data_IF_667519839509
#
_entry.id   IF_667519839509
#
_cell.length_a   1.000
_cell.length_b   1.000
_cell.length_c   1.000
_cell.angle_alpha   90.00
_cell.angle_beta   90.00
_cell.angle_gamma   90.00
#
_symmetry.space_group_name_H-M   'P 1'
#
loop_
_entity.id
_entity.type
_entity.pdbx_description
1 polymer ?
#
# COMPACT_ATOMS: atom_id res chain seq x y z
N UNK A 1 -0.17 10.22 2.82
CA UNK A 1 0.45 9.33 2.91
C UNK A 1 -0.14 8.20 2.73
N UNK A 2 -1.22 7.74 2.81
CA UNK A 2 -1.89 6.81 2.18
C UNK A 2 -1.78 6.56 0.70
N UNK A 3 -2.08 7.72 -0.08
CA UNK A 3 -2.74 8.07 -1.26
C UNK A 3 -1.21 7.32 -2.02
N UNK A 4 0.02 7.78 -1.77
CA UNK A 4 1.61 7.35 -2.07
C UNK A 4 1.58 6.02 -2.11
N UNK A 5 1.09 5.31 -1.17
CA UNK A 5 1.33 3.70 -1.25
C UNK A 5 0.25 3.10 -2.04
N UNK A 6 -1.34 3.17 -1.62
CA UNK A 6 -2.53 3.04 -2.46
C UNK A 6 -2.61 2.65 -3.30
N UNK A 7 -1.95 4.33 -4.09
CA UNK A 7 -2.19 4.74 -5.91
C UNK A 7 -0.80 3.52 -6.87
N UNK A 8 0.22 3.29 -6.28
CA UNK A 8 1.05 2.64 -7.17
C UNK A 8 0.56 0.95 -7.16
N UNK A 9 0.24 0.78 -5.83
CA UNK A 9 -0.44 -0.67 -5.86
C UNK A 9 -1.57 -1.05 -6.71
N UNK A 10 -2.65 -0.09 -6.35
CA UNK A 10 -3.90 -0.36 -7.50
C UNK A 10 -3.64 0.21 -8.72
N UNK A 11 -2.40 0.70 -9.07
CA UNK A 11 -2.41 1.08 -10.55
C UNK A 11 -1.56 -0.39 -11.67
N UNK A 12 -0.21 -0.86 -10.33
CA UNK A 12 -0.44 -2.35 -10.54
C UNK A 12 -1.40 -3.35 -10.92
N UNK A 13 -2.42 -3.37 -10.01
CA UNK A 13 -3.02 -4.26 -9.87
C UNK A 13 -4.25 -4.22 -11.09
N UNK A 14 -4.79 -2.89 -11.47
CA UNK A 14 -5.44 -2.24 -12.77
C UNK A 14 -5.05 -2.81 -13.65
N UNK A 15 -4.14 -2.16 -13.98
CA UNK A 15 -3.61 -1.94 -15.57
C UNK A 15 -1.92 -3.09 -16.36
N UNK A 16 -1.51 -3.42 -14.85
CA UNK A 16 -0.20 -4.97 -15.56
C UNK A 16 -0.46 -5.78 -14.97
N UNK A 17 -1.00 -6.03 -14.01
CA UNK A 17 -1.27 -7.49 -13.07
C UNK A 17 -1.94 -8.40 -14.22
N UNK A 18 -1.73 -9.79 -14.42
CA UNK A 18 -2.04 -10.94 -15.09
C UNK A 18 -3.98 -10.80 -14.80
N UNK A 19 -4.42 -11.38 -15.59
CA UNK A 19 -6.00 -11.38 -14.95
C UNK A 19 -6.00 -12.96 -13.90
N UNK A 20 -5.26 -13.93 -14.38
CA UNK A 20 -5.71 -15.04 -13.19
C UNK A 20 -5.15 -14.61 -11.96
N UNK A 21 -3.81 -13.62 -11.87
CA UNK A 21 -3.29 -13.55 -10.72
C UNK A 21 -4.16 -12.47 -10.10
N UNK A 22 -4.70 -11.69 -10.41
CA UNK A 22 -5.56 -10.20 -9.69
C UNK A 22 -6.04 -10.50 -8.78
N UNK A 23 -7.51 -11.22 -9.32
CA UNK A 23 -8.29 -12.01 -7.69
C UNK A 23 -7.58 -12.43 -6.64
N UNK A 24 -6.24 -12.96 -6.66
CA UNK A 24 -5.41 -13.38 -5.74
C UNK A 24 -5.05 -12.50 -5.09
N UNK A 25 -3.96 -11.57 -5.73
CA UNK A 25 -3.52 -10.10 -5.01
C UNK A 25 -4.50 -9.33 -4.58
N UNK A 26 -5.13 -9.36 -5.14
CA UNK A 26 -7.05 -8.39 -4.29
C UNK A 26 -6.79 -9.49 -2.95
N UNK A 27 -7.33 -10.69 -3.29
CA UNK A 27 -7.46 -11.25 -1.79
C UNK A 27 -6.21 -10.80 -0.81
N UNK A 28 -4.69 -11.02 -1.26
CA UNK A 28 -4.03 -11.01 -0.49
C UNK A 28 -3.76 -9.59 0.23
N UNK A 29 -4.50 -8.38 -0.39
CA UNK A 29 -4.84 -6.94 0.37
C UNK A 29 -5.97 -6.96 1.35
N UNK A 30 -6.86 -7.52 1.15
CA UNK A 30 -7.98 -7.81 1.78
C UNK A 30 -8.36 -8.57 3.12
N UNK A 31 -7.45 -9.97 2.77
CA UNK A 31 -7.38 -10.87 3.70
C UNK A 31 -6.49 -10.25 4.94
N UNK A 32 -5.82 -9.54 5.46
CA UNK A 32 -4.92 -9.11 6.30
C UNK A 32 -5.85 -7.91 7.01
N UNK A 33 -6.90 -7.34 5.88
CA UNK A 33 -7.55 -6.25 6.82
C UNK A 33 -8.75 -7.19 7.54
N UNK A 34 -9.41 -7.82 7.14
CA UNK A 34 -10.24 -8.76 7.83
C UNK A 34 -9.75 -9.57 9.00
N UNK A 35 -8.59 -9.32 9.37
CA UNK A 35 -8.21 -10.04 10.94
C UNK A 35 -8.62 -8.59 12.18
N UNK A 36 -8.66 -9.06 13.32
CA UNK A 36 -9.43 -8.34 14.44
C UNK A 36 -8.44 -7.33 14.38
N UNK A 37 -8.74 -5.93 14.39
CA UNK A 37 -8.13 -4.73 14.98
C UNK A 37 -6.89 -4.66 15.94
N UNK A 38 -7.46 -5.84 17.14
CA UNK A 38 -6.79 -5.59 17.87
C UNK A 38 -5.25 -6.55 17.61
N UNK A 39 -5.46 -7.53 17.08
CA UNK A 39 -4.68 -8.48 16.74
C UNK A 39 -3.56 -8.24 16.11
N UNK A 40 -3.92 -7.15 15.40
CA UNK A 40 -3.27 -6.25 14.08
C UNK A 40 -2.90 -5.29 15.12
N UNK A 41 -2.95 -4.39 16.40
CA UNK A 41 -2.47 -3.66 17.11
C UNK A 41 -1.40 -4.27 17.74
N UNK A 42 -1.09 -5.25 18.83
CA UNK A 42 -0.67 -6.03 18.88
C UNK A 42 0.79 -6.75 18.60
N UNK A 43 0.26 -7.36 16.63
CA UNK A 43 1.28 -7.39 16.01
C UNK A 43 2.31 -5.90 15.91
N UNK A 44 1.73 -5.05 15.62
CA UNK A 44 2.51 -3.81 14.99
C UNK A 44 2.89 -3.22 16.47
N UNK A 45 2.66 -3.63 17.77
CA UNK A 45 3.44 -3.04 19.02
C UNK A 45 4.27 -4.43 19.18
N UNK A 46 4.31 -5.61 18.63
CA UNK A 46 5.25 -6.35 18.74
C UNK A 46 6.64 -6.36 17.95
N UNK A 47 6.37 -5.80 16.91
CA UNK A 47 7.23 -5.55 15.45
C UNK A 47 7.96 -4.14 16.20
N UNK A 48 7.17 -3.19 16.38
CA UNK A 48 8.02 -1.94 16.92
C UNK A 48 8.37 -2.04 18.22
N UNK A 49 8.13 -2.62 18.91
CA UNK A 49 8.72 -2.52 20.51
C UNK A 49 10.05 -2.97 20.20
N UNK A 50 11.02 -2.57 21.76
CA UNK A 50 12.29 -3.39 22.01
C UNK A 50 12.43 -4.61 21.25
N UNK A 51 11.65 -5.64 21.12
CA UNK A 51 12.06 -7.23 20.60
C UNK A 51 12.16 -6.97 18.77
N UNK A 52 11.28 -6.71 18.75
CA UNK A 52 11.49 -6.40 17.33
C UNK A 52 12.14 -5.82 16.48
N UNK A 53 11.82 -5.17 15.28
CA UNK A 53 12.76 -3.95 14.57
C UNK A 53 13.58 -3.00 15.31
N UNK A 54 13.70 -2.60 16.46
CA UNK A 54 14.70 -2.09 16.99
C UNK A 54 15.81 -3.29 17.59
N UNK A 55 15.27 -4.40 18.30
CA UNK A 55 16.20 -5.34 18.44
C UNK A 55 17.20 -5.97 17.21
N UNK A 56 16.30 -5.69 15.33
CA UNK A 56 17.22 -5.97 14.06
C UNK A 56 18.02 -4.88 14.03
N UNK A 57 17.72 -3.62 14.31
CA UNK A 57 18.89 -2.72 14.27
C UNK A 57 19.92 -2.60 15.07
N UNK A 58 19.92 -2.72 16.58
CA UNK A 58 21.03 -3.03 16.98
C UNK A 58 21.57 -4.23 16.66
N UNK A 59 21.48 -5.00 15.79
CA UNK A 59 22.68 -6.10 15.38
C UNK A 59 23.60 -5.54 14.61
N UNK A 60 22.98 -4.14 13.73
CA UNK A 60 23.43 -3.33 12.90
C UNK A 60 24.53 -1.76 13.21
N UNK A 61 24.16 -1.74 14.81
CA UNK A 61 25.01 -0.60 15.22
C UNK A 61 23.95 0.30 15.85
N UNK A 62 22.87 -0.13 15.24
CA UNK A 62 21.81 1.59 15.97
C UNK A 62 21.02 0.93 17.09
N UNK A 63 22.03 1.28 18.31
CA UNK A 63 21.34 1.36 19.81
C UNK A 63 20.12 2.41 19.82
N UNK A 64 19.31 1.52 21.23
CA UNK A 64 18.10 2.81 21.67
C UNK A 64 17.14 3.27 21.06
N UNK A 65 17.25 2.53 19.40
CA UNK A 65 15.82 2.88 18.35
C UNK A 65 14.69 2.59 18.87
N UNK A 66 13.65 3.63 19.47
CA UNK A 66 12.12 3.55 19.86
C UNK A 66 11.39 3.83 19.15
N UNK A 67 11.03 3.38 18.33
CA UNK A 67 9.86 3.04 17.19
C UNK A 67 8.47 3.30 17.89
N UNK A 68 8.25 2.22 18.44
CA UNK A 68 6.90 2.30 19.85
C UNK A 68 6.42 3.51 20.14
N UNK A 69 5.61 4.02 20.26
CA UNK A 69 4.60 5.41 20.44
C UNK A 69 5.37 6.71 19.98
N UNK A 70 6.03 6.42 18.96
CA UNK A 70 6.20 7.28 17.93
C UNK A 70 4.93 7.99 17.37
N UNK A 71 4.81 9.34 17.20
CA UNK A 71 4.33 9.69 15.59
C UNK A 71 4.06 8.67 14.55
N UNK A 72 5.39 8.21 13.86
CA UNK A 72 5.66 7.31 12.99
C UNK A 72 5.22 6.35 13.30
N UNK A 73 5.20 4.83 14.13
CA UNK A 73 4.08 4.60 14.54
C UNK A 73 2.46 4.18 14.66
N UNK A 74 2.15 5.44 15.01
CA UNK A 74 0.90 5.65 15.14
C UNK A 74 0.43 5.93 13.32
N UNK A 75 0.82 7.29 12.62
CA UNK A 75 0.89 6.76 10.91
C UNK A 75 0.98 5.74 10.61
N UNK A 76 1.78 4.85 10.69
CA UNK A 76 1.71 3.74 10.12
C UNK A 76 0.73 2.73 10.43
N UNK A 77 0.25 2.86 11.66
CA UNK A 77 -0.89 1.95 12.25
C UNK A 77 -2.12 2.57 11.45
N UNK A 78 -2.39 3.88 10.93
CA UNK A 78 -3.27 4.36 10.31
C UNK A 78 -3.18 4.21 9.18
N UNK A 79 -2.06 4.03 8.37
CA UNK A 79 -2.32 3.67 6.81
C UNK A 79 -2.25 2.79 6.78
N UNK A 80 -1.50 1.58 7.44
CA UNK A 80 -2.32 -0.10 7.06
C UNK A 80 -3.52 -0.26 7.08
N UNK A 81 -4.34 0.82 8.56
CA UNK A 81 -5.79 0.15 8.72
C UNK A 81 -6.67 0.88 7.19
N UNK A 82 -6.06 1.73 6.66
CA UNK A 82 -6.89 2.58 5.68
C UNK A 82 -6.34 2.10 4.39
N UNK A 83 -5.18 1.20 4.12
CA UNK A 83 -4.78 0.88 2.84
C UNK A 83 -5.45 0.21 2.07
N UNK A 84 -6.13 -1.23 2.67
CA UNK A 84 -7.42 -1.88 1.66
C UNK A 84 -8.66 -1.06 1.04
N UNK A 85 -9.02 -0.01 2.03
CA UNK A 85 -10.27 0.69 1.62
C UNK A 85 -10.36 1.78 0.88
N UNK A 86 -8.60 2.14 0.72
CA UNK A 86 -8.23 2.82 -0.31
C UNK A 86 -7.56 1.99 -1.71
N UNK A 87 -7.41 1.04 -1.76
CA UNK A 87 -6.53 0.40 -2.67
C UNK A 87 -7.92 -0.07 -3.67
N UNK A 88 -9.37 -0.74 -3.26
CA UNK A 88 -10.69 -1.42 -3.46
C UNK A 88 -11.10 -0.06 -4.70
N UNK A 89 -11.47 0.83 -4.19
CA UNK A 89 -11.92 1.83 -4.87
C UNK A 89 -11.18 2.82 -6.11
N UNK A 90 -9.79 3.02 -5.49
CA UNK A 90 -8.53 3.18 -6.69
C UNK A 90 -8.67 2.26 -7.77
N UNK A 91 -8.14 0.84 -7.49
CA UNK A 91 -8.94 0.10 -8.43
C UNK A 91 -10.11 0.29 -8.80
N UNK A 92 -11.26 0.24 -9.01
CA UNK A 92 -12.17 -0.14 -9.45
C UNK A 92 -12.50 0.90 -10.39
N UNK A 93 -12.23 2.00 -10.20
CA UNK A 93 -11.90 3.35 -11.30
C UNK A 93 -10.85 3.42 -12.01
N UNK A 94 -9.48 2.38 -12.04
CA UNK A 94 -8.41 2.26 -12.84
C UNK A 94 -8.78 1.20 -13.96
N UNK A 95 -9.76 0.14 -13.47
CA UNK A 95 -9.85 -1.14 -13.99
C UNK A 95 -11.10 -0.35 -15.25
N UNK A 96 -11.97 0.39 -14.70
CA UNK A 96 -12.66 1.02 -15.47
C UNK A 96 -12.50 1.88 -16.60
N UNK A 97 -10.98 2.07 -16.89
CA UNK A 97 -11.00 2.82 -17.50
C UNK A 97 -11.00 2.66 -18.74
N UNK A 98 -11.23 3.13 -20.00
CA UNK A 98 -10.71 2.84 -21.17
C UNK A 98 -9.22 2.51 -21.55
N UNK A 99 -8.79 1.75 -21.76
CA UNK A 99 -7.71 1.31 -22.29
C UNK A 99 -7.10 2.19 -23.55
N UNK A 100 -7.83 2.17 -24.48
CA UNK A 100 -8.04 3.21 -25.55
C UNK A 100 -7.95 4.63 -25.11
N UNK A 101 -7.75 5.16 -23.97
CA UNK A 101 -7.67 6.47 -23.92
C UNK A 101 -6.23 6.90 -23.51
N UNK A 102 -6.12 5.79 -22.63
CA UNK A 102 -4.24 5.54 -22.75
C UNK A 102 -3.28 5.54 -23.66
N UNK A 103 -3.85 4.55 -24.74
CA UNK A 103 -3.17 4.32 -25.63
C UNK A 103 -3.37 5.88 -26.73
N UNK A 104 -4.03 6.61 -27.08
CA UNK A 104 -4.70 7.59 -27.51
C UNK A 104 -4.07 8.90 -27.28
N UNK A 105 -3.53 9.21 -25.26
CA UNK A 105 -2.65 9.69 -24.96
C UNK A 105 -1.00 9.53 -25.53
N UNK A 106 -1.09 8.26 -25.59
CA UNK A 106 0.39 7.64 -25.93
C UNK A 106 0.97 8.00 -26.80
N UNK A 107 -0.21 7.76 -28.13
CA UNK A 107 -0.13 8.35 -29.43
C UNK A 107 0.03 9.62 -29.98
N UNK A 108 -0.74 10.85 -29.14
CA UNK A 108 -0.24 11.98 -28.97
C UNK A 108 1.07 12.58 -28.22
N UNK A 109 1.99 11.67 -28.17
CA UNK A 109 2.74 12.13 -27.04
C UNK A 109 3.32 12.35 -25.53
N UNK A 110 2.02 11.95 -25.07
CA UNK A 110 1.57 12.34 -23.67
C UNK A 110 2.76 11.46 -22.86
N UNK A 111 3.60 12.10 -22.21
CA UNK A 111 4.40 11.14 -20.82
C UNK A 111 3.31 10.44 -19.71
N UNK A 112 3.51 9.57 -19.02
CA UNK A 112 2.78 8.51 -18.06
C UNK A 112 2.05 9.96 -16.83
N UNK A 113 2.95 10.74 -16.83
CA UNK A 113 2.67 11.48 -15.79
C UNK A 113 1.53 12.82 -16.69
N UNK A 114 1.65 13.20 -18.04
CA UNK A 114 0.32 14.10 -18.03
C UNK A 114 -0.50 13.30 -18.34
N UNK A 115 -0.73 12.08 -18.96
CA UNK A 115 -1.85 10.99 -18.96
C UNK A 115 -2.85 10.72 -17.27
N UNK A 116 -1.91 10.88 -16.36
CA UNK A 116 -2.59 10.81 -15.27
C UNK A 116 -2.76 12.36 -14.87
N UNK A 117 -2.23 13.31 -15.10
CA UNK A 117 -2.75 14.59 -14.39
C UNK A 117 -3.99 15.35 -15.53
N UNK A 118 -3.41 15.35 -16.48
CA UNK A 118 -4.43 15.93 -17.72
C UNK A 118 -5.45 15.37 -18.20
#
# INVERSE_FOLDING_TARGET
ACLLVAYPVAYYLALRAPERWRLILLALVVIPFWTSLLMRTYAWMYVLGGRGIPALLAYVGLEDVRLINTPGAVLLGIVYGYLPLMILPIYVSLERLDRRLLEASADLGATPVSTFLG
#
